data_IF_197978393130
#
_entry.id   IF_197978393130
#
_cell.length_a   1.000
_cell.length_b   1.000
_cell.length_c   1.000
_cell.angle_alpha   90.00
_cell.angle_beta   90.00
_cell.angle_gamma   90.00
#
_symmetry.space_group_name_H-M   'P 1'
#
loop_
_entity.id
_entity.type
_entity.pdbx_description
1 polymer ?
#
# COMPACT_ATOMS: atom_id res chain seq x y z
N UNK A 1 12.71 4.36 12.99
CA UNK A 1 13.50 3.92 11.32
C UNK A 1 14.18 5.62 10.95
N UNK A 2 14.85 5.08 10.00
CA UNK A 2 15.21 6.24 9.70
C UNK A 2 15.23 5.98 8.25
N UNK A 3 13.93 5.47 7.46
CA UNK A 3 13.43 5.57 5.91
C UNK A 3 12.93 7.01 5.71
N UNK A 4 13.17 7.24 4.23
CA UNK A 4 11.99 8.23 3.91
C UNK A 4 10.71 7.85 4.18
N UNK A 5 9.83 8.71 3.31
CA UNK A 5 8.02 8.10 3.34
C UNK A 5 8.43 7.03 2.36
N UNK A 6 9.00 7.29 0.60
CA UNK A 6 9.09 6.62 -0.10
C UNK A 6 9.70 4.88 0.26
N UNK A 7 10.64 4.75 1.06
CA UNK A 7 11.21 3.76 1.70
C UNK A 7 10.48 2.96 2.75
N UNK A 8 9.85 3.39 3.14
CA UNK A 8 8.77 2.96 3.77
C UNK A 8 7.71 2.53 3.35
N UNK A 9 7.43 3.39 2.28
CA UNK A 9 6.01 2.46 1.67
C UNK A 9 6.48 1.64 0.86
N UNK A 10 7.46 1.04 -0.06
CA UNK A 10 7.99 0.51 -1.10
C UNK A 10 8.49 -0.58 0.33
N UNK A 11 8.69 -0.82 1.50
CA UNK A 11 8.85 -1.69 2.59
C UNK A 11 7.82 -2.18 2.82
N UNK A 12 6.59 -1.91 2.67
CA UNK A 12 5.50 -2.05 3.01
C UNK A 12 4.38 -2.69 1.92
N UNK A 13 4.73 -2.58 0.66
CA UNK A 13 4.45 -3.36 -0.50
C UNK A 13 4.73 -3.62 -0.92
N UNK A 14 5.46 -3.60 -2.07
CA UNK A 14 7.15 -4.68 -3.07
C UNK A 14 8.03 -5.22 -2.45
N UNK A 15 8.71 -4.33 -1.27
CA UNK A 15 9.63 -5.20 -0.27
C UNK A 15 8.80 -6.23 0.39
N UNK A 16 7.71 -5.56 1.19
CA UNK A 16 6.89 -7.50 1.71
C UNK A 16 6.39 -7.99 1.02
N UNK A 17 6.02 -8.20 -0.17
CA UNK A 17 5.82 -9.02 -1.46
C UNK A 17 6.81 -10.04 -1.74
N UNK A 18 8.25 -8.71 -1.76
CA UNK A 18 9.15 -9.98 -2.41
C UNK A 18 10.11 -10.93 -1.30
N UNK A 19 9.79 -10.08 0.35
CA UNK A 19 9.89 -11.27 1.33
C UNK A 19 9.04 -12.61 1.16
N UNK A 20 8.00 -12.17 0.52
CA UNK A 20 7.34 -13.18 0.62
C UNK A 20 7.44 -14.34 -0.55
N UNK A 21 8.64 -14.14 -1.57
CA UNK A 21 8.85 -14.74 -3.23
C UNK A 21 7.26 -14.92 -4.04
N UNK A 22 7.17 -13.64 -3.84
CA UNK A 22 5.09 -12.96 -4.98
C UNK A 22 5.50 -12.21 -5.58
N UNK A 23 5.44 -11.88 -6.37
CA UNK A 23 6.02 -11.51 -7.87
C UNK A 23 4.56 -10.38 -7.82
N UNK A 24 3.10 -10.81 -7.72
CA UNK A 24 1.49 -10.85 -8.32
C UNK A 24 0.87 -9.54 -7.31
N UNK A 25 1.64 -9.20 -6.10
CA UNK A 25 1.52 -8.60 -5.30
C UNK A 25 2.24 -7.39 -4.72
N UNK A 26 1.51 -6.17 -4.41
CA UNK A 26 2.58 -5.14 -3.48
C UNK A 26 2.87 -4.06 -4.64
N UNK A 27 2.31 -4.01 -5.87
CA UNK A 27 2.43 -3.96 -7.35
C UNK A 27 1.25 -3.21 -8.25
N UNK A 28 0.98 -1.60 -8.15
CA UNK A 28 -0.20 -1.57 -9.17
C UNK A 28 0.35 -1.82 -10.62
N UNK A 29 0.38 -2.99 -11.56
CA UNK A 29 0.30 -3.48 -12.68
C UNK A 29 -0.48 -4.45 -13.28
N UNK A 30 -0.78 -4.50 -14.71
CA UNK A 30 -1.39 -5.89 -15.30
C UNK A 30 -0.70 -7.07 -14.36
N UNK A 31 -1.88 -7.93 -14.64
CA UNK A 31 -1.65 -9.97 -14.02
C UNK A 31 -1.60 -9.49 -12.86
N UNK A 32 -1.13 -8.20 -11.76
CA UNK A 32 -1.24 -8.44 -10.45
C UNK A 32 -2.68 -8.40 -9.37
N UNK A 33 -2.45 -9.17 -8.19
CA UNK A 33 -4.00 -9.47 -7.96
C UNK A 33 -4.51 -7.61 -7.60
N UNK A 34 -5.65 -7.60 -7.58
CA UNK A 34 -6.07 -6.16 -7.22
C UNK A 34 -6.47 -6.22 -5.55
N UNK A 35 -5.51 -5.43 -4.75
CA UNK A 35 -5.52 -5.72 -3.45
C UNK A 35 -4.86 -3.94 -3.83
N UNK A 36 -5.44 -3.47 -3.00
CA UNK A 36 -5.56 -1.58 -3.29
C UNK A 36 -5.92 -0.94 -1.98
N UNK A 37 -5.00 0.03 -1.43
CA UNK A 37 -5.93 1.07 -0.39
C UNK A 37 -6.03 2.14 -1.19
N UNK A 38 -7.34 2.81 -0.54
CA UNK A 38 -7.33 4.24 -1.70
C UNK A 38 -7.37 5.15 -0.29
N UNK A 39 -6.63 6.49 0.01
CA UNK A 39 -6.35 7.46 0.57
C UNK A 39 -7.69 8.33 0.44
N UNK A 40 -8.01 8.68 1.33
CA UNK A 40 -9.07 10.11 1.86
C UNK A 40 -7.70 11.31 1.92
N UNK A 41 -7.04 11.12 1.05
CA UNK A 41 -5.71 12.41 1.52
C UNK A 41 -4.83 13.00 0.41
N UNK A 42 -4.54 14.26 0.28
CA UNK A 42 -3.91 14.73 -0.80
C UNK A 42 -2.50 14.48 -1.40
N UNK A 43 -2.20 13.47 -0.24
CA UNK A 43 -0.51 12.73 -0.65
C UNK A 43 -0.47 11.54 0.42
N UNK A 44 0.47 10.94 -0.49
CA UNK A 44 0.52 9.19 0.42
C UNK A 44 1.15 9.71 1.45
N UNK A 45 1.95 10.60 1.46
CA UNK A 45 2.78 10.75 3.13
C UNK A 45 2.24 11.13 3.80
N UNK A 46 0.98 11.27 4.13
CA UNK A 46 -0.41 11.25 5.15
C UNK A 46 -0.07 10.18 5.78
N UNK A 47 -0.42 8.99 4.65
CA UNK A 47 -0.55 7.59 5.17
C UNK A 47 1.07 7.41 6.30
N UNK A 48 2.30 7.77 5.84
CA UNK A 48 3.29 7.59 6.96
C UNK A 48 3.37 8.13 8.14
N UNK A 49 2.83 9.64 8.33
CA UNK A 49 2.79 11.11 9.05
C UNK A 49 1.77 10.45 10.26
N UNK A 50 0.51 10.44 9.48
CA UNK A 50 -0.81 10.13 10.11
C UNK A 50 -1.20 9.14 10.66
N UNK A 51 -0.65 8.35 11.83
CA UNK A 51 -1.17 7.19 11.92
C UNK A 51 -2.38 7.19 12.99
N UNK A 52 -2.82 5.95 13.03
CA UNK A 52 -4.47 6.32 13.98
C UNK A 52 -5.66 6.84 13.38
N UNK A 53 -5.25 7.77 12.21
CA UNK A 53 -6.63 8.59 11.88
C UNK A 53 -7.20 8.23 10.38
N UNK A 54 -8.60 8.26 10.54
CA UNK A 54 -9.30 7.67 9.38
C UNK A 54 -8.76 8.61 7.57
N UNK A 55 -7.61 8.30 7.31
CA UNK A 55 -7.57 8.10 5.81
C UNK A 55 -7.78 7.14 4.82
N UNK A 56 -8.31 5.99 5.28
CA UNK A 56 -8.40 5.30 4.39
C UNK A 56 -10.14 5.22 3.81
N UNK A 57 -10.24 5.74 2.50
CA UNK A 57 -11.57 5.97 1.58
C UNK A 57 -11.90 4.44 1.58
N UNK A 58 -11.27 3.71 1.62
CA UNK A 58 -12.20 2.33 0.87
C UNK A 58 -10.76 1.11 0.84
N UNK A 59 -10.66 0.02 1.27
CA UNK A 59 -10.13 -0.87 0.66
C UNK A 59 -10.47 -2.22 -0.23
N UNK A 60 -9.68 -2.73 -1.36
CA UNK A 60 -9.99 -3.37 -2.12
C UNK A 60 -8.94 -4.79 -2.05
N UNK A 61 -9.76 -5.75 -1.85
CA UNK A 61 -9.08 -7.25 -1.78
C UNK A 61 -9.45 -7.93 -2.99
N UNK A 62 -8.32 -8.50 -3.77
CA UNK A 62 -8.54 -9.38 -4.71
C UNK A 62 -9.90 -8.71 -5.96
N UNK A 63 -9.80 -7.69 -5.79
CA UNK A 63 -10.95 -6.96 -6.58
C UNK A 63 -12.40 -6.70 -6.53
N UNK A 64 -12.83 -6.98 -4.90
CA UNK A 64 -13.49 -7.03 -4.52
C UNK A 64 -13.76 -5.47 -3.08
N UNK A 65 -14.38 -4.79 -3.24
CA UNK A 65 -14.82 -3.71 -2.65
C UNK A 65 -15.06 -4.51 -0.77
N UNK A 66 -14.16 -4.04 0.21
CA UNK A 66 -14.21 -4.05 1.35
C UNK A 66 -14.76 -3.26 2.03
#
# INVERSE_FOLDING_TARGET
MRMTPEEALSAATVGGASALRRGDVGRIAPGCRADLVVLEAPSYTHFVYRPGVPLIRSVIEAGSLT
#
